data_IF_353144953711
#
_entry.id   IF_353144953711
#
_cell.length_a   1.000
_cell.length_b   1.000
_cell.length_c   1.000
_cell.angle_alpha   90.00
_cell.angle_beta   90.00
_cell.angle_gamma   90.00
#
_symmetry.space_group_name_H-M   'P 1'
#
loop_
_entity.id
_entity.type
_entity.pdbx_description
1 polymer ?
#
# COMPACT_ATOMS: atom_id res chain seq x y z
N UNK A 1 10.20 0.05 23.90
CA UNK A 1 11.12 0.09 24.92
C UNK A 1 10.88 1.55 25.43
N UNK A 2 10.51 1.89 26.89
CA UNK A 2 10.20 2.79 27.34
C UNK A 2 11.65 3.42 27.59
N UNK A 3 12.12 4.77 26.67
CA UNK A 3 13.37 5.09 26.47
C UNK A 3 13.72 5.57 27.97
N UNK A 4 15.21 5.66 28.24
CA UNK A 4 15.55 5.56 29.72
C UNK A 4 15.35 7.17 30.20
N UNK A 5 15.16 7.04 30.60
CA UNK A 5 13.65 8.35 31.11
C UNK A 5 14.97 9.56 31.84
N UNK A 6 15.27 10.32 30.48
CA UNK A 6 16.30 11.39 30.70
C UNK A 6 15.54 12.39 30.59
N UNK A 7 16.11 13.81 30.68
CA UNK A 7 15.70 14.69 30.63
C UNK A 7 15.01 15.13 29.62
N UNK A 8 14.76 14.81 28.20
CA UNK A 8 13.98 14.95 27.16
C UNK A 8 12.46 14.12 26.99
N UNK A 9 12.46 13.30 27.58
CA UNK A 9 11.13 12.31 28.20
C UNK A 9 10.22 12.87 29.07
N UNK A 10 11.34 13.50 30.20
CA UNK A 10 10.62 14.20 31.59
C UNK A 10 9.88 15.50 30.73
N UNK A 11 10.66 16.16 29.56
CA UNK A 11 10.13 17.36 28.82
C UNK A 11 8.48 16.80 28.14
N UNK A 12 9.01 15.98 27.32
CA UNK A 12 7.35 15.12 26.78
C UNK A 12 6.43 14.68 27.31
N UNK A 13 6.82 14.23 28.93
CA UNK A 13 5.59 13.48 29.59
C UNK A 13 5.28 14.55 30.06
N UNK A 14 5.80 15.53 30.69
CA UNK A 14 5.10 17.09 31.55
C UNK A 14 4.66 17.77 30.54
N UNK A 15 4.53 17.21 29.34
CA UNK A 15 3.44 18.10 28.21
C UNK A 15 1.91 17.28 27.98
N UNK A 16 2.04 16.02 28.20
CA UNK A 16 0.82 15.40 28.47
C UNK A 16 0.14 15.40 29.12
N UNK A 17 -1.03 15.41 28.53
CA UNK A 17 -2.85 15.76 29.67
C UNK A 17 -3.33 14.42 29.22
N UNK A 18 -4.29 14.13 29.96
CA UNK A 18 -5.45 13.28 30.24
C UNK A 18 -6.67 13.25 30.03
N UNK A 19 -7.76 13.35 29.42
CA UNK A 19 -9.04 13.68 29.30
C UNK A 19 -9.96 12.24 29.48
N UNK A 20 -10.50 12.02 30.43
CA UNK A 20 -11.67 10.95 30.29
C UNK A 20 -13.14 10.94 29.84
N UNK A 21 -13.41 10.13 28.58
CA UNK A 21 -14.68 10.35 28.80
C UNK A 21 -15.28 9.25 27.14
N UNK A 22 -16.51 9.75 27.16
CA UNK A 22 -17.29 9.18 25.61
C UNK A 22 -16.90 9.96 24.22
N UNK A 23 -16.77 9.19 23.25
CA UNK A 23 -16.11 9.39 22.03
C UNK A 23 -17.90 10.28 21.37
N UNK A 24 -18.98 10.38 21.73
CA UNK A 24 -19.53 11.39 21.59
C UNK A 24 -20.55 11.89 22.74
N UNK A 25 -20.00 11.94 24.32
CA UNK A 25 -20.53 12.81 25.34
C UNK A 25 -20.23 14.22 24.77
N UNK A 26 -20.25 15.09 24.82
CA UNK A 26 -20.03 16.79 24.67
C UNK A 26 -19.76 17.24 25.97
N UNK A 27 -20.01 16.31 27.19
CA UNK A 27 -19.06 16.88 28.53
C UNK A 27 -17.54 16.56 27.93
N UNK A 28 -16.91 15.59 27.26
CA UNK A 28 -16.05 14.83 26.84
C UNK A 28 -15.02 15.95 26.40
N UNK A 29 -15.78 16.70 25.12
CA UNK A 29 -15.31 17.69 24.38
C UNK A 29 -15.39 19.21 24.85
N UNK A 30 -16.18 19.46 26.24
CA UNK A 30 -15.98 20.45 26.08
C UNK A 30 -14.86 20.51 27.61
N UNK A 31 -14.42 19.24 27.80
CA UNK A 31 -13.60 18.85 28.69
C UNK A 31 -12.05 19.28 27.86
N UNK A 32 -12.06 18.44 26.78
CA UNK A 32 -10.84 18.58 25.68
C UNK A 32 -10.32 19.84 25.36
N UNK A 33 -11.59 20.93 24.97
CA UNK A 33 -11.58 22.57 24.87
C UNK A 33 -10.70 22.96 25.73
N UNK A 34 -11.60 22.64 27.50
CA UNK A 34 -10.46 23.12 28.44
C UNK A 34 -9.21 23.11 28.68
N UNK A 35 -8.76 21.51 28.24
CA UNK A 35 -7.46 21.65 28.15
C UNK A 35 -6.48 22.04 27.18
N UNK A 36 -7.30 21.71 26.08
CA UNK A 36 -6.27 22.37 24.69
C UNK A 36 -6.39 24.16 24.85
N UNK A 37 -6.94 24.73 25.69
CA UNK A 37 -7.02 26.15 25.82
C UNK A 37 -5.96 26.86 27.09
N UNK A 38 -5.56 25.95 27.97
CA UNK A 38 -4.84 25.46 28.64
C UNK A 38 -3.25 25.19 28.12
N UNK A 39 -3.23 24.12 27.39
CA UNK A 39 -2.30 24.03 26.56
C UNK A 39 -1.65 25.33 25.91
N UNK A 40 -2.75 26.08 25.28
CA UNK A 40 -2.50 27.14 23.85
C UNK A 40 -1.48 28.36 25.15
N UNK A 41 -2.08 29.00 25.84
CA UNK A 41 -1.59 29.71 26.93
C UNK A 41 -0.18 29.07 27.25
N UNK A 42 0.04 27.76 28.01
CA UNK A 42 1.41 27.24 29.11
C UNK A 42 2.31 26.91 28.21
N UNK A 43 2.05 26.07 26.82
CA UNK A 43 3.27 25.29 25.81
C UNK A 43 3.56 26.39 25.10
N UNK A 44 2.82 27.57 24.64
CA UNK A 44 2.91 28.23 23.11
C UNK A 44 2.13 27.17 21.82
N UNK A 45 1.43 26.33 22.36
CA UNK A 45 1.10 25.37 20.97
C UNK A 45 -0.14 26.40 19.96
N UNK A 46 -0.19 27.84 20.31
CA UNK A 46 -0.34 28.38 19.37
C UNK A 46 -2.07 27.80 18.41
N UNK A 47 -2.84 27.22 19.37
CA UNK A 47 -4.17 26.87 18.47
C UNK A 47 -3.97 25.60 17.45
N UNK A 48 -3.10 25.07 17.04
CA UNK A 48 -2.52 24.29 16.21
C UNK A 48 -2.66 22.50 16.82
N UNK A 49 -3.89 22.19 15.92
CA UNK A 49 -4.32 21.05 16.49
C UNK A 49 -4.15 19.92 15.37
N UNK A 50 -3.75 18.86 15.63
CA UNK A 50 -3.79 17.52 15.15
C UNK A 50 -4.56 16.20 16.01
N UNK A 51 -5.93 15.57 15.24
CA UNK A 51 -6.20 15.48 16.17
C UNK A 51 -6.12 13.43 15.63
N UNK A 52 -5.51 12.95 15.99
CA UNK A 52 -5.05 11.40 15.72
C UNK A 52 -6.21 10.30 16.31
N UNK A 53 -7.10 9.73 15.35
CA UNK A 53 -7.73 8.70 15.68
C UNK A 53 -7.04 7.43 15.66
N UNK A 54 -6.47 7.36 16.86
CA UNK A 54 -5.96 5.40 17.03
C UNK A 54 -7.19 5.58 17.69
N UNK A 55 -8.20 4.19 17.25
CA UNK A 55 -9.13 3.99 17.81
C UNK A 55 -10.30 2.95 16.39
N UNK A 56 -11.14 2.51 16.71
CA UNK A 56 -11.76 1.60 15.68
C UNK A 56 -12.38 2.43 14.93
N UNK A 57 -12.55 1.79 13.43
CA UNK A 57 -13.38 2.26 12.88
C UNK A 57 -14.31 2.63 12.71
N UNK A 58 -15.35 1.93 13.51
CA UNK A 58 -17.21 2.02 13.22
C UNK A 58 -17.03 3.77 13.82
N UNK A 59 -16.15 4.45 14.76
CA UNK A 59 -16.54 5.57 15.00
C UNK A 59 -15.65 6.71 14.66
N UNK A 60 -15.11 6.50 13.83
CA UNK A 60 -14.72 7.62 13.24
C UNK A 60 -15.54 9.17 13.04
N UNK A 61 -16.57 8.51 12.53
CA UNK A 61 -17.10 9.84 11.68
C UNK A 61 -18.20 10.33 12.60
N UNK A 62 -18.51 9.55 14.28
CA UNK A 62 -18.63 9.70 15.45
C UNK A 62 -17.73 10.60 16.03
N UNK A 63 -16.72 10.66 16.30
CA UNK A 63 -15.54 11.18 16.90
C UNK A 63 -15.31 12.97 15.63
N UNK A 64 -15.67 12.61 14.36
CA UNK A 64 -15.58 14.03 13.65
C UNK A 64 -16.76 14.46 13.73
N UNK A 65 -17.48 14.38 13.97
CA UNK A 65 -19.08 15.10 14.09
C UNK A 65 -18.58 15.66 15.20
N UNK A 66 -18.71 14.93 16.51
CA UNK A 66 -18.47 15.50 17.87
C UNK A 66 -17.33 16.92 18.08
N UNK A 67 -16.47 16.49 17.67
CA UNK A 67 -14.88 17.58 17.30
C UNK A 67 -16.20 19.17 16.53
N UNK A 68 -16.59 18.86 15.66
CA UNK A 68 -16.84 19.88 14.87
C UNK A 68 -18.30 20.38 15.27
N UNK A 69 -19.21 20.09 16.19
CA UNK A 69 -20.30 20.01 17.01
C UNK A 69 -19.45 20.94 17.91
N UNK A 70 -18.42 20.55 18.74
CA UNK A 70 -17.86 21.12 19.89
C UNK A 70 -17.20 22.52 19.05
N UNK A 71 -17.32 22.71 17.91
CA UNK A 71 -16.42 23.71 17.06
C UNK A 71 -14.99 23.49 17.20
N UNK A 72 -14.02 22.25 17.81
CA UNK A 72 -12.86 22.19 17.70
C UNK A 72 -12.76 21.68 16.10
N UNK A 73 -13.37 21.80 15.15
CA UNK A 73 -12.41 20.81 13.97
C UNK A 73 -12.16 22.58 13.12
N UNK A 74 -12.20 23.31 14.07
CA UNK A 74 -11.75 25.38 13.16
C UNK A 74 -10.82 25.35 14.12
N UNK A 75 -9.67 26.27 13.69
CA UNK A 75 -8.76 27.10 14.59
C UNK A 75 -9.07 28.06 15.58
N UNK A 76 -8.52 28.26 16.40
CA UNK A 76 -9.18 29.15 17.46
C UNK A 76 -8.90 29.98 17.38
N UNK A 77 -7.95 30.69 15.95
CA UNK A 77 -7.38 32.04 15.76
C UNK A 77 -6.63 31.77 14.78
N UNK A 78 -6.59 32.89 13.41
CA UNK A 78 -5.93 32.97 12.16
C UNK A 78 -4.29 32.84 12.29
N UNK A 79 -4.36 32.17 11.37
CA UNK A 79 -2.72 31.68 10.86
C UNK A 79 -2.18 30.38 11.44
N UNK A 80 -3.34 29.50 12.46
CA UNK A 80 -3.64 28.44 12.93
C UNK A 80 -4.26 26.97 12.13
N UNK A 81 -3.74 26.12 12.31
CA UNK A 81 -4.44 24.67 11.53
C UNK A 81 -4.89 24.19 12.91
N UNK A 82 -6.25 23.15 11.70
CA UNK A 82 -6.77 21.90 12.45
C UNK A 82 -6.66 20.75 11.56
N UNK A 83 -6.15 19.91 11.93
CA UNK A 83 -6.00 18.30 10.98
C UNK A 83 -6.62 17.39 11.90
N UNK A 84 -6.87 16.58 10.86
CA UNK A 84 -7.40 15.24 11.32
C UNK A 84 -6.79 13.92 10.73
N UNK A 85 -6.28 13.33 11.68
CA UNK A 85 -5.15 11.98 10.93
C UNK A 85 -6.30 10.86 11.67
N UNK A 86 -6.42 10.06 10.46
CA UNK A 86 -7.68 8.68 10.28
C UNK A 86 -6.60 7.62 9.71
N UNK A 87 -7.02 6.57 10.52
CA UNK A 87 -6.42 4.76 9.98
C UNK A 87 -7.42 4.56 9.44
N UNK A 88 -6.33 3.17 8.69
CA UNK A 88 -7.34 2.54 7.88
C UNK A 88 -7.86 1.59 8.69
N UNK A 89 -9.24 0.74 8.60
CA UNK A 89 -9.61 0.73 6.74
C UNK A 89 -10.46 2.07 6.99
N UNK A 90 -10.82 2.63 5.81
CA UNK A 90 -11.52 3.67 4.60
C UNK A 90 -12.60 2.92 4.59
N UNK A 91 -13.99 3.23 5.11
CA UNK A 91 -15.11 2.18 4.66
C UNK A 91 -14.71 0.92 4.31
N UNK A 92 -15.48 -0.20 3.88
CA UNK A 92 -15.64 -1.54 4.07
C UNK A 92 -15.92 -1.96 2.81
N UNK A 93 -16.43 -1.37 1.75
CA UNK A 93 -17.22 -1.03 0.51
C UNK A 93 -17.12 -0.07 -0.20
N UNK A 94 -17.33 0.70 -1.13
CA UNK A 94 -17.33 2.16 -1.93
C UNK A 94 -18.46 2.37 -0.96
N UNK A 95 -19.95 1.98 -1.17
CA UNK A 95 -20.85 3.12 -0.01
C UNK A 95 -20.35 3.56 1.15
N UNK A 96 -19.84 2.31 1.96
CA UNK A 96 -19.15 2.81 3.58
C UNK A 96 -18.67 3.62 3.50
N UNK A 97 -17.60 3.59 2.19
CA UNK A 97 -16.58 4.83 2.04
C UNK A 97 -16.97 6.26 2.08
N UNK A 98 -17.81 6.15 0.72
CA UNK A 98 -18.67 7.56 0.98
C UNK A 98 -19.17 8.21 2.04
N UNK A 99 -19.83 7.22 2.59
CA UNK A 99 -20.53 7.91 3.64
C UNK A 99 -19.77 8.14 5.16
N UNK A 100 -18.76 7.44 4.91
CA UNK A 100 -18.05 8.05 6.06
C UNK A 100 -17.33 9.23 5.77
N UNK A 101 -16.70 9.51 4.75
CA UNK A 101 -16.04 10.35 3.94
C UNK A 101 -17.12 11.44 4.03
N UNK A 102 -18.29 11.86 3.69
CA UNK A 102 -19.60 12.55 3.65
C UNK A 102 -19.45 13.26 5.16
N UNK A 103 -19.56 12.10 6.36
CA UNK A 103 -19.65 12.62 7.49
C UNK A 103 -18.53 13.54 8.42
N UNK A 104 -17.25 12.60 7.82
CA UNK A 104 -15.96 14.00 7.93
C UNK A 104 -16.54 15.25 7.59
N UNK A 105 -16.16 15.19 6.01
CA UNK A 105 -16.75 16.57 5.62
C UNK A 105 -17.96 17.65 6.40
N UNK A 106 -19.15 17.16 6.83
CA UNK A 106 -19.43 17.74 7.46
C UNK A 106 -18.93 18.73 8.39
N UNK A 107 -17.66 17.95 9.17
CA UNK A 107 -16.75 19.11 10.34
C UNK A 107 -15.77 18.96 9.85
N UNK A 108 -14.85 19.17 8.47
CA UNK A 108 -13.47 18.98 8.82
C UNK A 108 -13.59 19.00 6.88
N UNK A 109 -12.84 20.20 6.11
CA UNK A 109 -12.36 20.45 4.56
C UNK A 109 -11.50 19.27 4.10
N UNK A 110 -11.38 18.85 3.03
CA UNK A 110 -10.45 18.30 2.62
C UNK A 110 -8.91 17.99 2.90
N UNK A 111 -8.39 19.66 2.86
CA UNK A 111 -7.12 19.58 3.38
C UNK A 111 -6.84 19.57 4.49
N UNK A 112 -7.67 19.41 5.35
CA UNK A 112 -7.52 18.80 6.65
C UNK A 112 -7.71 17.46 7.18
N UNK A 113 -8.20 16.63 6.28
CA UNK A 113 -8.17 15.02 6.74
C UNK A 113 -6.95 14.70 6.29
N UNK A 114 -6.06 13.85 6.96
CA UNK A 114 -4.80 13.39 6.65
C UNK A 114 -4.83 11.66 6.68
N UNK A 115 -5.23 10.98 5.66
CA UNK A 115 -5.79 9.44 5.75
C UNK A 115 -4.44 8.74 5.92
N UNK A 116 -4.03 7.76 6.09
CA UNK A 116 -2.78 7.12 6.75
C UNK A 116 -2.90 6.39 6.20
N UNK A 117 -1.68 5.60 4.99
CA UNK A 117 -1.21 4.28 4.82
C UNK A 117 -0.48 4.38 4.57
N UNK A 118 0.20 3.46 6.22
CA UNK A 118 1.43 3.34 6.46
C UNK A 118 3.12 2.86 5.29
N UNK A 119 2.81 2.49 4.02
CA UNK A 119 3.18 2.15 2.90
C UNK A 119 3.75 3.34 1.99
N UNK A 120 2.83 4.58 2.50
CA UNK A 120 3.57 5.66 1.83
C UNK A 120 4.47 6.33 2.37
N UNK A 121 4.67 6.07 4.01
CA UNK A 121 5.44 6.79 5.01
C UNK A 121 6.95 5.89 4.49
N UNK A 122 7.49 5.12 3.80
CA UNK A 122 8.12 4.11 3.35
C UNK A 122 9.27 4.80 2.59
N UNK A 123 10.71 5.34 2.96
CA UNK A 123 11.49 5.92 2.22
C UNK A 123 11.85 5.34 0.41
N UNK A 124 11.86 3.85 0.33
CA UNK A 124 11.82 3.79 -0.78
C UNK A 124 10.16 3.94 -1.86
N UNK A 125 9.28 3.71 -1.38
CA UNK A 125 7.71 4.67 -1.91
C UNK A 125 8.16 6.06 -2.59
N UNK A 126 8.67 6.57 -1.94
CA UNK A 126 9.39 8.04 -2.50
C UNK A 126 10.56 7.69 -3.72
N UNK A 127 11.10 7.06 -3.23
CA UNK A 127 12.46 6.80 -4.45
C UNK A 127 11.98 6.61 -5.64
N UNK A 128 10.68 5.54 -5.90
CA UNK A 128 9.87 5.61 -7.15
C UNK A 128 10.10 6.82 -7.60
N UNK A 129 9.73 8.04 -7.19
CA UNK A 129 9.32 9.12 -7.76
C UNK A 129 10.99 9.88 -8.38
N UNK A 130 11.94 9.82 -7.49
CA UNK A 130 13.01 10.13 -7.66
C UNK A 130 13.59 9.04 -8.91
N UNK A 131 13.57 8.18 -8.74
CA UNK A 131 13.86 7.07 -9.84
C UNK A 131 13.24 7.55 -11.27
N UNK A 132 12.36 7.63 -11.39
CA UNK A 132 11.54 8.00 -12.30
C UNK A 132 11.91 9.25 -13.09
N UNK A 133 11.58 10.23 -12.43
CA UNK A 133 11.52 11.92 -12.66
C UNK A 133 12.80 12.66 -12.54
N UNK A 134 13.90 12.10 -11.93
CA UNK A 134 15.43 12.52 -11.46
C UNK A 134 16.33 11.94 -12.65
N UNK A 135 15.49 10.97 -13.08
CA UNK A 135 16.76 10.28 -13.99
C UNK A 135 16.12 10.00 -15.66
N UNK A 136 17.08 10.74 -16.43
CA UNK A 136 16.71 10.40 -18.30
C UNK A 136 16.90 9.40 -18.41
N UNK A 137 17.61 8.32 -17.91
CA UNK A 137 17.27 7.08 -18.82
C UNK A 137 16.31 6.10 -18.40
N UNK A 138 15.34 6.79 -17.33
CA UNK A 138 14.40 5.08 -16.80
C UNK A 138 13.22 6.00 -17.31
N UNK A 139 12.80 7.38 -17.42
CA UNK A 139 11.47 7.31 -18.07
C UNK A 139 11.09 6.87 -19.51
N UNK A 140 12.09 7.42 -20.51
CA UNK A 140 11.72 7.03 -21.91
C UNK A 140 11.90 5.55 -21.77
N UNK A 141 11.98 4.79 -20.80
CA UNK A 141 11.90 3.16 -20.76
C UNK A 141 10.68 2.57 -20.27
N UNK A 142 9.83 3.53 -19.61
CA UNK A 142 8.95 3.11 -18.63
C UNK A 142 7.61 3.58 -19.15
N UNK A 143 7.12 2.63 -20.65
CA UNK A 143 5.89 2.48 -21.13
C UNK A 143 5.93 1.22 -21.83
N UNK A 144 4.73 0.89 -22.51
CA UNK A 144 4.41 0.11 -23.45
C UNK A 144 5.37 -0.42 -24.60
N UNK A 145 5.67 0.53 -25.01
CA UNK A 145 7.28 0.24 -26.00
C UNK A 145 8.17 -0.62 -25.63
N UNK A 146 8.26 -0.48 -24.24
CA UNK A 146 10.12 -1.24 -24.05
C UNK A 146 9.46 -2.29 -22.94
N UNK A 147 8.13 -2.34 -22.12
CA UNK A 147 7.39 -3.11 -21.12
C UNK A 147 6.76 -4.14 -21.30
N UNK A 148 7.21 -5.08 -21.47
CA UNK A 148 6.13 -6.65 -21.53
C UNK A 148 5.11 -6.41 -20.54
N UNK A 149 5.41 -6.57 -19.27
CA UNK A 149 4.28 -6.38 -18.23
C UNK A 149 5.28 -5.93 -17.14
N UNK A 150 4.02 -5.84 -16.09
CA UNK A 150 4.65 -5.36 -14.60
C UNK A 150 4.37 -6.53 -13.18
N UNK A 151 4.70 -6.97 -12.36
CA UNK A 151 4.77 -7.34 -11.77
C UNK A 151 4.44 -6.78 -10.22
N UNK A 152 3.52 -6.64 -9.29
CA UNK A 152 3.65 -6.26 -7.84
C UNK A 152 3.18 -7.22 -6.75
N UNK A 153 4.37 -8.07 -5.95
CA UNK A 153 4.24 -8.68 -5.03
C UNK A 153 4.29 -8.15 -3.61
N UNK A 154 2.57 -8.16 -3.32
CA UNK A 154 2.69 -8.10 -1.10
C UNK A 154 2.72 -9.02 -0.50
N UNK A 155 3.81 -9.34 -0.32
CA UNK A 155 3.99 -11.38 0.70
C UNK A 155 4.24 -10.86 2.26
N UNK A 156 3.46 -11.88 2.46
CA UNK A 156 4.06 -11.74 3.88
C UNK A 156 3.82 -13.12 4.36
N UNK A 157 5.16 -13.40 5.35
CA UNK A 157 5.54 -15.15 6.04
C UNK A 157 4.31 -15.34 6.94
N UNK A 158 3.93 -13.92 7.70
CA UNK A 158 2.97 -14.31 8.69
C UNK A 158 2.31 -14.78 8.64
N UNK A 159 0.85 -15.59 9.31
CA UNK A 159 -0.24 -15.88 9.19
C UNK A 159 -1.49 -14.50 9.90
N UNK A 160 -2.78 -14.84 10.23
CA UNK A 160 -3.37 -13.85 10.51
C UNK A 160 -3.45 -13.57 12.33
N UNK A 161 -2.96 -14.68 12.76
CA UNK A 161 -2.63 -14.75 14.45
C UNK A 161 -3.35 -14.28 15.15
N UNK A 162 -3.37 -14.02 16.25
CA UNK A 162 -4.79 -13.33 17.36
C UNK A 162 -5.62 -11.83 16.35
N UNK A 163 -5.32 -11.94 14.89
CA UNK A 163 -6.08 -11.35 14.21
C UNK A 163 -7.23 -11.96 13.63
N UNK A 164 -7.64 -12.72 13.72
CA UNK A 164 -8.63 -13.90 13.51
C UNK A 164 -10.16 -13.21 12.63
N UNK A 165 -10.46 -13.09 13.98
CA UNK A 165 -12.14 -11.89 14.03
C UNK A 165 -11.94 -10.78 13.25
N UNK A 166 -10.86 -9.76 13.30
CA UNK A 166 -10.99 -8.73 12.77
C UNK A 166 -10.69 -9.08 10.58
N UNK A 167 -9.63 -10.26 10.79
CA UNK A 167 -9.22 -10.77 9.12
C UNK A 167 -10.29 -11.12 8.36
N UNK A 168 -11.39 -12.29 9.43
CA UNK A 168 -12.54 -12.99 8.63
C UNK A 168 -13.38 -11.64 8.21
N UNK A 169 -13.54 -10.64 8.11
CA UNK A 169 -14.29 -9.19 7.74
C UNK A 169 -13.55 -8.25 6.64
N UNK A 170 -12.10 -8.57 6.50
CA UNK A 170 -11.59 -7.62 6.45
C UNK A 170 -11.30 -8.69 4.41
N UNK A 171 -10.20 -9.39 4.95
CA UNK A 171 -9.74 -10.77 3.87
C UNK A 171 -8.36 -9.63 3.10
N UNK A 172 -7.83 -10.66 2.54
CA UNK A 172 -6.85 -9.82 1.64
C UNK A 172 -6.73 -9.08 0.90
N UNK A 173 -8.27 -9.01 0.24
CA UNK A 173 -8.11 -8.12 -1.05
C UNK A 173 -8.49 -6.49 0.12
N UNK A 174 -9.35 -6.24 0.77
CA UNK A 174 -9.44 -5.07 1.36
C UNK A 174 -8.36 -4.38 2.92
N UNK A 175 -7.60 -5.57 3.17
CA UNK A 175 -6.71 -5.37 4.66
C UNK A 175 -5.41 -5.04 3.25
N UNK A 176 -5.20 -5.71 1.80
CA UNK A 176 -4.05 -5.27 1.23
C UNK A 176 -3.93 -4.42 -0.29
N UNK A 177 -4.85 -5.10 -0.87
CA UNK A 177 -5.34 -4.71 -2.06
C UNK A 177 -5.85 -3.35 -2.47
N UNK A 178 -6.78 -3.16 -1.67
CA UNK A 178 -7.51 -1.42 -1.55
C UNK A 178 -6.90 -0.99 -1.20
N UNK A 179 -5.29 -0.44 -0.15
CA UNK A 179 -4.97 -0.07 0.09
C UNK A 179 -3.85 0.33 -0.28
N UNK A 180 -2.97 -0.82 0.23
CA UNK A 180 -1.51 -0.54 -0.30
C UNK A 180 -0.98 -0.86 -1.73
N UNK A 181 -1.23 -1.92 -2.20
CA UNK A 181 -1.18 -2.18 -3.75
C UNK A 181 -1.59 -1.33 -4.18
N UNK A 182 -2.70 -0.55 -4.39
CA UNK A 182 -3.16 0.67 -4.53
C UNK A 182 -2.14 1.85 -5.26
N UNK A 183 -1.33 1.92 -4.03
CA UNK A 183 -0.84 3.40 -3.64
C UNK A 183 0.58 2.95 -4.33
N UNK A 184 1.09 1.37 -4.39
CA UNK A 184 2.44 1.30 -5.25
C UNK A 184 1.97 1.35 -6.46
N UNK A 185 0.40 0.75 -7.52
CA UNK A 185 -0.14 1.05 -8.74
C UNK A 185 0.40 2.25 -9.06
N UNK A 186 -0.57 3.01 -8.20
CA UNK A 186 -0.68 4.57 -8.62
C UNK A 186 0.73 5.09 -8.46
N UNK A 187 1.81 5.30 -8.59
CA UNK A 187 3.10 5.69 -8.06
C UNK A 187 3.91 5.29 -9.42
N UNK A 188 3.65 3.27 -9.66
CA UNK A 188 4.21 3.05 -10.75
C UNK A 188 3.40 3.53 -12.15
N UNK A 189 2.06 3.75 -12.02
CA UNK A 189 1.32 4.01 -13.30
C UNK A 189 1.48 5.50 -13.50
N UNK A 190 1.61 6.39 -12.52
CA UNK A 190 1.50 8.02 -13.37
C UNK A 190 2.24 8.32 -13.67
N UNK A 191 1.49 9.56 -15.03
CA UNK A 191 2.45 10.34 -15.82
C UNK A 191 3.60 10.93 -14.55
N UNK A 192 5.04 11.99 -14.89
CA UNK A 192 5.51 12.47 -14.68
C UNK A 192 4.91 14.27 -14.58
N UNK A 193 4.42 14.34 -13.15
CA UNK A 193 3.58 15.28 -12.81
C UNK A 193 4.58 16.74 -12.93
N UNK A 194 3.68 17.52 -13.60
CA UNK A 194 3.96 19.26 -13.67
C UNK A 194 4.69 19.92 -12.61
N UNK A 195 4.88 19.62 -11.67
CA UNK A 195 5.42 20.19 -10.31
C UNK A 195 5.35 18.76 -9.41
N UNK A 196 6.35 19.18 -8.48
CA UNK A 196 6.38 18.30 -6.96
C UNK A 196 5.66 18.67 -6.09
N UNK A 197 4.52 19.20 -6.25
CA UNK A 197 3.95 19.89 -5.03
C UNK A 197 2.82 18.06 -4.93
N UNK A 198 2.25 18.80 -3.43
CA UNK A 198 1.20 17.33 -3.05
C UNK A 198 0.32 17.47 -4.13
N UNK A 199 -0.69 18.24 -4.57
CA UNK A 199 -1.66 18.12 -5.21
C UNK A 199 -1.41 17.98 -6.77
N UNK A 200 -0.31 18.61 -7.09
CA UNK A 200 0.09 17.90 -8.71
C UNK A 200 0.71 16.03 -8.55
N UNK A 201 0.90 15.40 -7.36
CA UNK A 201 1.34 14.14 -6.98
C UNK A 201 -0.12 13.21 -7.34
N UNK A 202 -0.77 13.61 -6.10
CA UNK A 202 -1.86 13.77 -6.02
C UNK A 202 -2.95 13.22 -7.05
N UNK A 203 -2.77 14.64 -8.02
CA UNK A 203 -3.92 14.24 -9.08
C UNK A 203 -3.39 13.37 -9.98
N UNK A 204 -2.15 13.02 -10.39
CA UNK A 204 -1.19 11.93 -11.09
C UNK A 204 -1.67 10.44 -10.63
N UNK A 205 -1.76 10.52 -9.21
CA UNK A 205 -1.97 9.04 -8.95
C UNK A 205 -3.15 8.57 -9.32
N UNK A 206 -4.30 9.48 -9.01
CA UNK A 206 -5.96 9.63 -9.03
C UNK A 206 -6.25 9.26 -10.79
N UNK A 207 -5.45 10.10 -11.60
CA UNK A 207 -5.42 10.14 -12.68
C UNK A 207 -4.91 8.36 -13.28
N UNK A 208 -3.57 8.18 -12.85
CA UNK A 208 -3.55 6.96 -12.86
C UNK A 208 -4.54 5.45 -12.45
N UNK A 209 -5.15 5.90 -11.00
CA UNK A 209 -6.54 4.57 -11.15
C UNK A 209 -6.94 5.11 -11.95
N UNK A 210 -7.81 5.92 -12.11
CA UNK A 210 -8.99 6.43 -13.24
C UNK A 210 -8.73 5.75 -14.85
N UNK A 211 -7.61 4.87 -14.95
CA UNK A 211 -7.15 4.49 -16.01
C UNK A 211 -7.37 3.18 -15.88
N UNK A 212 -7.33 2.70 -14.68
CA UNK A 212 -7.35 1.18 -14.30
C UNK A 212 -8.61 0.45 -14.49
N UNK A 213 -8.82 -0.13 -15.50
CA UNK A 213 -10.06 -0.86 -15.76
C UNK A 213 -10.84 -1.43 -15.06
N UNK A 214 -11.84 -1.20 -14.53
CA UNK A 214 -12.79 -1.42 -13.52
C UNK A 214 -13.20 -3.29 -14.03
N UNK A 215 -13.23 -4.17 -13.52
CA UNK A 215 -13.80 -5.40 -14.01
C UNK A 215 -15.36 -5.65 -14.00
N UNK A 216 -15.85 -6.22 -15.07
CA UNK A 216 -16.72 -6.73 -15.05
C UNK A 216 -17.27 -7.74 -13.72
N UNK A 217 -18.35 -8.73 -13.11
CA UNK A 217 -18.22 -9.47 -12.33
C UNK A 217 -17.84 -10.77 -13.02
N UNK A 218 -18.01 -10.87 -14.27
CA UNK A 218 -18.33 -12.11 -15.12
C UNK A 218 -16.24 -11.88 -15.70
N UNK A 219 -15.71 -10.96 -15.65
CA UNK A 219 -14.19 -10.63 -15.77
C UNK A 219 -13.48 -10.85 -14.34
N UNK A 220 -13.94 -10.75 -13.26
CA UNK A 220 -14.01 -10.68 -11.85
C UNK A 220 -13.23 -12.53 -11.32
N UNK A 221 -14.54 -13.48 -12.08
CA UNK A 221 -14.42 -14.65 -11.88
C UNK A 221 -12.94 -15.18 -13.01
N UNK A 222 -12.62 -14.55 -13.54
CA UNK A 222 -11.57 -14.99 -14.68
C UNK A 222 -10.24 -13.93 -14.33
N UNK A 223 -9.70 -13.35 -14.25
CA UNK A 223 -9.12 -12.46 -14.09
C UNK A 223 -8.56 -12.38 -12.94
N UNK A 224 -8.84 -12.70 -11.75
CA UNK A 224 -9.00 -12.57 -10.28
C UNK A 224 -8.95 -13.89 -9.53
N UNK A 225 -7.93 -14.37 -8.66
CA UNK A 225 -7.80 -15.47 -8.12
C UNK A 225 -7.82 -15.47 -6.51
N UNK A 226 -8.62 -16.26 -6.02
CA UNK A 226 -8.93 -15.89 -4.45
C UNK A 226 -8.65 -17.21 -3.78
N UNK A 227 -7.67 -17.13 -2.75
CA UNK A 227 -7.13 -18.47 -2.25
C UNK A 227 -7.04 -18.45 -0.23
N UNK A 228 -6.59 -19.78 0.23
CA UNK A 228 -6.30 -19.66 1.58
C UNK A 228 -5.70 -20.48 1.77
N UNK A 229 -4.47 -20.51 3.08
CA UNK A 229 -3.50 -20.84 3.15
C UNK A 229 -4.13 -22.00 3.93
N UNK A 230 -3.62 -24.01 3.56
CA UNK A 230 -3.83 -24.22 4.97
C UNK A 230 -2.61 -24.81 5.81
N UNK A 231 -2.63 -26.02 6.12
CA UNK A 231 -1.15 -26.36 7.27
C UNK A 231 -0.26 -26.39 6.27
N UNK A 232 0.80 -26.35 6.92
CA UNK A 232 2.13 -26.07 5.93
C UNK A 232 3.11 -25.48 6.97
N UNK A 233 4.50 -25.59 6.35
CA UNK A 233 5.98 -24.97 6.91
C UNK A 233 6.51 -23.52 6.24
N UNK A 234 6.46 -22.93 7.51
CA UNK A 234 7.22 -21.11 7.24
C UNK A 234 8.11 -21.41 7.69
N UNK A 235 9.35 -20.75 7.32
CA UNK A 235 11.02 -20.68 7.96
C UNK A 235 11.24 -21.89 9.37
N UNK A 236 10.87 -23.47 8.78
CA UNK A 236 11.05 -24.39 9.15
C UNK A 236 10.35 -24.88 10.68
N UNK A 237 9.31 -24.07 10.52
CA UNK A 237 7.81 -24.27 11.25
C UNK A 237 6.90 -24.69 10.80
N UNK A 238 6.40 -25.84 11.79
CA UNK A 238 4.81 -26.81 11.11
C UNK A 238 3.77 -25.03 11.66
N UNK A 239 2.93 -24.53 10.37
CA UNK A 239 2.32 -23.31 11.14
C UNK A 239 0.28 -24.46 10.23
N UNK A 240 -0.44 -24.32 11.39
CA UNK A 240 -1.84 -24.25 10.92
C UNK A 240 -2.43 -23.49 9.79
N UNK A 241 -3.47 -24.21 9.29
CA UNK A 241 -4.35 -23.63 8.36
C UNK A 241 -5.36 -22.53 8.82
N UNK A 242 -5.53 -22.11 8.05
CA UNK A 242 -6.23 -20.24 8.28
C UNK A 242 -7.66 -20.70 9.38
N UNK A 243 -8.49 -21.95 8.72
CA UNK A 243 -9.51 -22.12 9.38
C UNK A 243 -9.44 -23.33 11.09
N UNK A 244 -8.15 -22.86 11.45
CA UNK A 244 -7.27 -23.77 12.42
C UNK A 244 -7.13 -22.77 13.32
N UNK A 245 -6.84 -21.24 12.80
CA UNK A 245 -6.26 -20.39 14.01
C UNK A 245 -7.65 -19.62 14.79
N UNK A 246 -7.30 -19.23 15.84
CA UNK A 246 -7.59 -19.22 17.07
C UNK A 246 -9.01 -17.32 16.08
N UNK A 247 -10.28 -17.78 16.61
CA UNK A 247 -11.15 -16.34 16.38
C UNK A 247 -11.39 -16.74 14.34
N UNK A 248 -11.33 -17.50 14.07
CA UNK A 248 -11.27 -18.00 12.74
C UNK A 248 -12.98 -19.01 12.73
N UNK A 249 -14.03 -18.95 11.62
CA UNK A 249 -15.04 -19.76 11.50
C UNK A 249 -14.46 -20.93 10.63
N UNK A 250 -14.85 -22.14 11.23
CA UNK A 250 -14.28 -24.06 10.41
C UNK A 250 -15.01 -23.70 9.26
N UNK A 251 -15.96 -22.84 8.30
CA UNK A 251 -16.45 -23.18 7.10
C UNK A 251 -16.02 -21.79 6.85
N UNK A 252 -15.18 -20.27 7.05
CA UNK A 252 -14.79 -19.56 6.77
C UNK A 252 -14.43 -20.02 4.57
N UNK A 253 -14.63 -18.99 3.74
CA UNK A 253 -14.62 -18.56 2.71
C UNK A 253 -13.53 -16.93 2.68
N UNK A 254 -13.03 -16.75 3.79
CA UNK A 254 -12.27 -15.52 3.51
C UNK A 254 -10.75 -16.08 2.81
N UNK A 255 -10.14 -15.06 2.00
CA UNK A 255 -9.14 -14.93 1.57
C UNK A 255 -8.23 -14.55 2.28
N UNK A 256 -6.75 -15.25 2.11
CA UNK A 256 -5.82 -14.53 2.80
C UNK A 256 -4.85 -14.88 2.02
N UNK A 257 -4.87 -14.73 0.28
CA UNK A 257 -4.17 -14.73 -0.81
C UNK A 257 -5.46 -14.39 -1.88
N UNK A 258 -4.78 -13.27 -2.93
CA UNK A 258 -5.55 -12.87 -3.78
C UNK A 258 -4.63 -12.61 -4.86
N UNK A 259 -4.44 -13.23 -6.26
CA UNK A 259 -3.75 -12.82 -7.45
C UNK A 259 -4.69 -12.01 -8.20
N UNK A 260 -4.51 -10.69 -8.97
CA UNK A 260 -5.30 -10.43 -9.79
C UNK A 260 -4.62 -9.78 -11.25
N UNK A 261 -5.24 -10.16 -12.39
CA UNK A 261 -4.70 -9.75 -13.70
C UNK A 261 -5.81 -8.11 -14.35
N UNK A 262 -4.72 -6.97 -14.00
CA UNK A 262 -5.83 -5.67 -14.00
C UNK A 262 -4.36 -5.27 -15.36
N UNK A 263 -6.00 -4.69 -16.16
CA UNK A 263 -5.22 -3.48 -17.54
C UNK A 263 -5.56 -2.03 -17.19
N UNK A 264 -4.68 -1.15 -17.91
CA UNK A 264 -4.25 -0.19 -17.66
C UNK A 264 -4.79 0.57 -19.32
N UNK A 265 -5.57 1.18 -19.27
CA UNK A 265 -6.42 1.94 -20.29
C UNK A 265 -5.77 3.61 -20.22
N UNK A 266 -4.74 3.89 -20.99
CA UNK A 266 -4.30 4.96 -21.16
C UNK A 266 -3.36 5.06 -22.37
N UNK A 267 -2.41 5.57 -22.64
CA UNK A 267 -1.40 5.85 -23.81
C UNK A 267 -0.27 4.87 -23.58
N UNK A 268 0.33 5.06 -22.39
CA UNK A 268 1.35 4.75 -21.77
C UNK A 268 1.44 3.33 -21.80
N UNK A 269 0.16 2.37 -20.98
CA UNK A 269 0.14 0.93 -20.59
C UNK A 269 -0.50 0.17 -21.40
N UNK A 270 -1.45 0.75 -22.28
CA UNK A 270 -2.34 0.37 -23.36
C UNK A 270 -2.07 -0.91 -23.90
N UNK A 271 -2.44 -2.37 -23.29
CA UNK A 271 -1.64 -3.34 -24.34
C UNK A 271 -0.29 -4.29 -23.19
N UNK A 272 -0.09 -3.21 -22.07
CA UNK A 272 0.90 -3.77 -20.73
C UNK A 272 -0.17 -4.54 -19.45
N UNK A 273 0.00 -5.90 -19.58
CA UNK A 273 -0.43 -5.92 -18.27
C UNK A 273 0.58 -6.06 -17.10
N UNK A 274 -1.03 -5.47 -15.78
CA UNK A 274 -0.32 -5.49 -14.63
C UNK A 274 -0.66 -6.70 -13.73
N UNK A 275 0.50 -7.31 -13.06
CA UNK A 275 -0.33 -8.60 -12.34
C UNK A 275 -0.08 -8.49 -10.81
N UNK A 276 -0.99 -8.13 -9.77
CA UNK A 276 -0.80 -7.96 -8.45
C UNK A 276 -0.86 -10.09 -7.92
N UNK A 277 -0.37 -9.86 -7.05
CA UNK A 277 -0.19 -10.90 -6.16
C UNK A 277 0.07 -10.27 -4.65
N UNK A 278 -0.94 -11.10 -3.88
CA UNK A 278 -0.86 -10.69 -2.13
C UNK A 278 -1.56 -11.92 -1.56
N UNK A 279 -0.18 -12.25 -0.32
CA UNK A 279 -1.26 -13.22 0.54
C UNK A 279 -0.16 -13.21 1.73
N UNK A 280 -0.69 -14.16 2.72
CA UNK A 280 -0.07 -14.30 4.09
C UNK A 280 0.42 -16.10 4.07
N UNK A 281 1.17 -16.58 4.82
CA UNK A 281 2.15 -17.11 4.92
C UNK A 281 3.00 -17.90 3.72
N UNK A 282 2.89 -16.63 2.55
CA UNK A 282 4.14 -16.61 2.40
C UNK A 282 5.23 -17.43 2.31
N UNK A 283 6.49 -17.64 1.37
CA UNK A 283 7.75 -18.21 2.24
C UNK A 283 8.43 -17.09 2.79
N UNK A 284 8.13 -15.91 2.30
CA UNK A 284 9.34 -14.71 3.03
C UNK A 284 8.17 -13.45 2.94
N UNK A 285 8.58 -12.46 3.72
CA UNK A 285 8.02 -11.12 3.43
C UNK A 285 8.49 -10.23 2.33
N UNK A 286 8.11 -9.73 1.78
CA UNK A 286 8.52 -8.70 0.67
C UNK A 286 7.36 -7.79 -0.23
N UNK A 287 7.59 -6.64 -0.40
CA UNK A 287 7.34 -6.04 -0.78
C UNK A 287 7.71 -5.29 -2.27
N UNK A 288 7.63 -5.98 -3.94
CA UNK A 288 8.40 -5.45 -5.06
C UNK A 288 7.31 -4.95 -5.88
N UNK A 289 8.48 -4.34 -6.87
CA UNK A 289 7.18 -3.83 -8.10
C UNK A 289 8.25 -4.29 -9.45
N UNK A 290 8.20 -5.61 -9.66
CA UNK A 290 9.00 -5.80 -10.99
C UNK A 290 8.43 -5.96 -13.06
N UNK A 291 9.11 -4.67 -13.31
CA UNK A 291 9.05 -4.50 -14.43
C UNK A 291 9.81 -5.14 -15.02
N UNK A 292 9.54 -6.38 -16.12
CA UNK A 292 9.97 -6.99 -17.67
C UNK A 292 10.35 -6.25 -18.61
N UNK A 293 11.08 -6.16 -18.89
CA UNK A 293 11.30 -5.62 -20.41
C UNK A 293 10.71 -6.77 -21.06
N UNK A 294 10.59 -6.12 -22.69
CA UNK A 294 10.07 -6.65 -24.15
C UNK A 294 11.63 -7.47 -24.16
N UNK A 295 11.38 -8.83 -24.75
CA UNK A 295 12.50 -9.79 -25.25
C UNK A 295 13.21 -9.11 -26.47
N UNK A 296 14.71 -8.90 -26.81
CA UNK A 296 15.46 -8.13 -27.63
C UNK A 296 14.72 -9.27 -29.51
N UNK A 297 13.62 -8.89 -29.45
CA UNK A 297 13.48 -9.20 -31.22
C UNK A 297 14.48 -10.70 -31.94
N UNK A 298 16.12 -9.75 -31.83
CA UNK A 298 16.74 -10.49 -32.99
C UNK A 298 17.94 -10.16 -32.03
N UNK A 299 18.30 -11.69 -31.61
CA UNK A 299 20.23 -11.50 -30.90
C UNK A 299 21.06 -11.84 -32.40
N UNK A 300 22.15 -11.34 -32.33
CA UNK A 300 23.00 -11.93 -33.47
C UNK A 300 24.03 -13.24 -33.12
N UNK A 301 23.84 -13.83 -31.87
CA UNK A 301 24.53 -14.69 -31.27
C UNK A 301 23.93 -16.01 -31.42
N UNK A 302 25.04 -17.13 -31.94
CA UNK A 302 24.47 -18.59 -32.03
C UNK A 302 23.26 -19.10 -31.09
N UNK A 303 22.59 -19.51 -31.05
CA UNK A 303 21.64 -19.88 -30.24
C UNK A 303 22.16 -20.87 -28.84
N UNK A 304 23.51 -21.41 -28.24
CA UNK A 304 23.41 -21.55 -27.54
C UNK A 304 24.51 -20.74 -26.79
N UNK A 305 24.73 -19.33 -27.48
CA UNK A 305 25.55 -18.47 -26.77
C UNK A 305 24.64 -17.61 -25.97
N UNK A 306 23.38 -17.65 -26.11
CA UNK A 306 22.51 -16.39 -25.47
C UNK A 306 21.43 -17.64 -24.26
N UNK A 307 21.34 -18.43 -24.38
CA UNK A 307 20.76 -19.75 -23.77
C UNK A 307 20.55 -19.23 -22.39
N UNK A 308 20.92 -18.39 -21.69
CA UNK A 308 20.18 -18.14 -20.22
C UNK A 308 20.22 -16.96 -20.08
N UNK A 309 20.29 -16.40 -21.28
CA UNK A 309 20.31 -14.54 -21.25
C UNK A 309 18.28 -14.44 -21.23
N UNK A 310 17.65 -14.10 -20.05
CA UNK A 310 16.64 -13.86 -20.06
C UNK A 310 15.70 -12.15 -20.66
N UNK A 311 14.78 -11.96 -20.10
CA UNK A 311 14.49 -10.23 -20.66
C UNK A 311 14.98 -10.11 -19.63
N UNK A 312 15.00 -8.22 -19.62
CA UNK A 312 15.84 -7.23 -18.83
C UNK A 312 14.65 -7.24 -17.73
N UNK A 313 15.23 -6.82 -16.84
CA UNK A 313 14.08 -5.77 -15.70
C UNK A 313 14.41 -5.42 -14.68
N UNK A 314 13.85 -4.50 -14.33
CA UNK A 314 13.72 -3.29 -13.36
C UNK A 314 13.09 -3.50 -12.11
N UNK A 315 13.56 -4.14 -11.18
CA UNK A 315 12.82 -4.56 -9.85
C UNK A 315 12.85 -3.45 -9.01
N UNK A 316 11.78 -3.01 -8.11
CA UNK A 316 11.70 -1.70 -7.15
C UNK A 316 11.55 -2.59 -5.47
N UNK A 317 12.67 -3.11 -4.60
CA UNK A 317 12.13 -3.25 -3.69
C UNK A 317 11.86 -2.73 -2.60
N UNK A 318 10.75 -2.95 -2.09
CA UNK A 318 9.97 -2.21 -0.91
C UNK A 318 10.19 -2.27 0.72
N UNK A 319 10.36 -3.43 0.34
CA UNK A 319 10.48 -3.87 1.73
C UNK A 319 10.30 -5.45 1.79
N UNK A 320 11.67 -6.32 2.35
CA UNK A 320 12.59 -5.77 2.66
C UNK A 320 13.82 -5.27 2.10
N UNK A 321 15.04 -5.15 2.36
CA UNK A 321 16.31 -4.68 1.66
C UNK A 321 16.01 -3.38 0.71
N UNK A 322 15.48 -2.77 0.76
CA UNK A 322 15.18 -1.14 0.28
C UNK A 322 16.06 -1.23 -0.51
N UNK A 323 15.65 -0.98 -2.42
CA UNK A 323 16.62 -0.95 -3.11
C UNK A 323 15.94 -0.94 -4.85
N UNK A 324 16.80 -0.83 -5.37
CA UNK A 324 16.81 -1.07 -7.06
C UNK A 324 17.61 -2.50 -7.68
N UNK A 325 16.86 -3.26 -8.52
CA UNK A 325 17.91 -4.37 -9.80
C UNK A 325 17.51 -3.83 -10.40
N UNK A 326 19.04 -3.79 -11.38
CA UNK A 326 18.40 -4.01 -12.59
C UNK A 326 19.09 -4.78 -13.33
N UNK A 327 18.49 -5.89 -13.94
CA UNK A 327 18.91 -7.23 -14.64
C UNK A 327 19.34 -6.80 -16.27
N UNK A 328 20.55 -7.35 -16.92
CA UNK A 328 20.83 -7.17 -17.92
C UNK A 328 21.66 -7.99 -18.29
N UNK A 329 21.81 -8.70 -19.96
CA UNK A 329 23.24 -9.70 -20.22
C UNK A 329 24.30 -8.77 -19.98
N UNK A 330 25.31 -10.11 -19.65
CA UNK A 330 26.75 -9.26 -19.76
C UNK A 330 27.31 -10.88 -21.00
N UNK A 331 28.20 -10.37 -20.85
CA UNK A 331 29.67 -11.47 -21.22
C UNK A 331 30.26 -12.47 -20.45
N UNK A 332 29.58 -13.16 -20.41
CA UNK A 332 31.04 -14.45 -19.33
C UNK A 332 32.19 -14.28 -20.01
N UNK A 333 33.36 -13.62 -18.66
CA UNK A 333 34.56 -14.09 -18.53
C UNK A 333 34.88 -15.45 -19.31
N UNK A 334 35.78 -15.38 -20.42
CA UNK A 334 36.21 -16.15 -20.94
C UNK A 334 36.59 -15.56 -22.65
N UNK A 335 37.32 -16.93 -23.40
CA UNK A 335 37.44 -17.57 -24.71
C UNK A 335 36.22 -17.18 -25.86
N UNK A 336 35.14 -18.14 -24.97
CA UNK A 336 34.07 -18.19 -25.48
C UNK A 336 32.81 -16.79 -25.44
N UNK A 337 32.02 -16.43 -26.59
CA UNK A 337 31.39 -15.39 -26.42
C UNK A 337 29.94 -15.83 -26.03
N UNK A 338 29.60 -15.84 -24.71
CA UNK A 338 28.85 -16.48 -24.27
C UNK A 338 27.89 -15.37 -23.26
N UNK A 339 26.81 -15.38 -23.37
CA UNK A 339 26.06 -13.92 -22.74
C UNK A 339 24.77 -14.86 -21.78
N UNK A 340 24.92 -13.80 -20.56
CA UNK A 340 24.23 -14.09 -19.12
C UNK A 340 23.64 -13.20 -18.81
N UNK A 341 22.28 -13.43 -18.31
CA UNK A 341 21.88 -12.50 -17.38
C UNK A 341 22.74 -12.11 -15.70
N UNK A 342 22.86 -11.36 -16.34
CA UNK A 342 23.31 -10.41 -14.50
C UNK A 342 22.84 -9.22 -13.83
N UNK A 343 23.30 -9.22 -12.43
CA UNK A 343 22.29 -7.88 -11.88
C UNK A 343 23.27 -6.62 -11.41
N UNK A 344 22.71 -5.71 -11.87
CA UNK A 344 23.54 -4.21 -10.76
C UNK A 344 22.34 -4.13 -9.84
N UNK A 345 23.21 -3.77 -9.00
CA UNK A 345 22.00 -3.65 -7.49
C UNK A 345 22.41 -2.58 -6.95
N UNK A 346 21.10 -1.88 -6.15
CA UNK A 346 21.29 -0.72 -5.28
C UNK A 346 20.70 -1.18 -3.96
N UNK A 347 21.05 -0.74 -3.17
CA UNK A 347 20.90 -0.90 -1.44
C UNK A 347 20.88 0.19 -1.07
N UNK A 348 19.86 0.65 0.22
CA UNK A 348 19.74 1.93 0.75
C UNK A 348 20.88 1.62 2.19
N UNK A 349 20.72 0.58 3.06
CA UNK A 349 21.33 0.57 4.27
C UNK A 349 23.13 0.43 3.67
N UNK A 350 23.75 0.17 2.16
CA UNK A 350 24.61 -0.05 1.80
C UNK A 350 24.75 1.28 1.22
N UNK A 351 24.08 2.19 0.76
CA UNK A 351 24.69 3.76 0.60
C UNK A 351 24.49 4.65 1.15
N UNK A 352 23.44 4.86 2.19
CA UNK A 352 22.96 5.51 3.05
C UNK A 352 23.55 4.66 4.67
N UNK A 353 24.32 5.67 5.24
CA UNK A 353 24.50 5.48 6.68
C UNK A 353 23.93 5.56 7.89
N UNK A 354 22.55 6.00 7.38
CA UNK A 354 21.45 6.34 7.92
C UNK A 354 20.24 5.90 8.27
N UNK A 355 19.59 5.49 9.22
CA UNK A 355 18.83 4.66 9.86
C UNK A 355 17.30 5.71 8.75
N UNK A 356 16.59 4.78 7.87
CA UNK A 356 15.44 5.80 7.63
C UNK A 356 14.44 5.73 8.62
N UNK A 357 13.54 6.75 8.89
CA UNK A 357 12.71 7.01 10.12
C UNK A 357 11.82 6.11 9.67
N UNK A 358 10.70 5.83 11.17
CA UNK A 358 10.22 4.57 11.09
C UNK A 358 8.70 5.10 10.12
N UNK A 359 8.00 4.47 9.24
CA UNK A 359 7.09 5.53 8.53
C UNK A 359 5.65 6.12 8.93
N UNK A 360 5.75 5.91 10.37
CA UNK A 360 4.59 6.65 11.19
C UNK A 360 5.01 8.04 11.85
N UNK A 361 6.98 7.94 12.04
CA UNK A 361 7.16 8.84 12.45
C UNK A 361 7.53 9.81 11.48
N UNK A 362 7.65 9.68 10.04
CA UNK A 362 7.61 10.69 8.84
C UNK A 362 6.06 10.49 9.12
N UNK A 363 5.08 10.62 8.42
CA UNK A 363 4.01 10.72 8.44
C UNK A 363 3.40 11.79 9.43
N UNK A 364 3.74 11.40 10.86
CA UNK A 364 3.19 12.45 12.12
C UNK A 364 3.80 13.70 12.01
N UNK A 365 4.94 13.72 11.26
CA UNK A 365 5.76 15.68 11.31
C UNK A 365 5.06 15.73 9.56
N UNK A 366 4.76 15.06 8.72
CA UNK A 366 4.05 15.05 7.49
C UNK A 366 2.43 16.02 7.88
N UNK A 367 1.86 15.35 8.98
CA UNK A 367 0.78 16.30 9.08
C UNK A 367 1.22 17.07 9.98
N UNK A 368 2.16 16.97 10.53
CA UNK A 368 2.53 19.05 11.54
C UNK A 368 2.82 19.54 10.98
N UNK A 369 3.23 19.38 9.81
CA UNK A 369 3.77 20.45 8.80
C UNK A 369 2.74 20.85 7.78
N UNK A 370 2.13 20.20 7.91
CA UNK A 370 0.87 20.13 6.40
C UNK A 370 1.45 20.00 5.15
N UNK A 371 1.88 18.83 5.16
CA UNK A 371 2.30 17.91 3.50
C UNK A 371 1.28 17.06 3.45
N UNK A 372 0.39 16.94 2.62
CA UNK A 372 -0.27 16.13 2.42
C UNK A 372 -0.27 14.81 1.31
N UNK A 373 1.42 15.34 0.92
CA UNK A 373 2.01 14.42 -0.37
C UNK A 373 1.60 12.85 -0.39
N UNK A 374 2.26 12.51 1.18
CA UNK A 374 1.55 11.03 1.27
C UNK A 374 0.62 10.53 1.79
N UNK A 375 -0.66 11.11 2.10
CA UNK A 375 -1.94 11.10 2.47
C UNK A 375 -2.96 10.87 1.21
N UNK A 376 -3.71 9.83 1.50
CA UNK A 376 -4.88 9.52 0.35
C UNK A 376 -5.86 10.35 0.56
N UNK A 377 -5.88 11.07 -0.47
CA UNK A 377 -6.78 11.86 -0.51
C UNK A 377 -8.53 11.15 -1.24
N UNK A 378 -9.47 11.53 -0.53
CA UNK A 378 -11.00 11.38 -0.67
C UNK A 378 -11.05 10.33 -2.20
N UNK A 379 -10.66 10.89 -3.33
CA UNK A 379 -10.79 10.55 -4.52
C UNK A 379 -10.28 9.70 -5.39
N UNK A 380 -9.06 9.36 -4.40
CA UNK A 380 -7.91 8.22 -4.54
C UNK A 380 -8.43 7.07 -3.58
N UNK A 381 -9.19 6.97 -2.49
CA UNK A 381 -10.07 6.21 -1.69
C UNK A 381 -11.21 5.55 -2.37
N UNK A 382 -12.36 6.69 -3.00
CA UNK A 382 -13.14 5.97 -3.83
C UNK A 382 -12.91 5.46 -5.10
N UNK A 383 -12.15 5.69 -6.02
CA UNK A 383 -11.39 5.02 -7.65
C UNK A 383 -10.80 3.68 -6.87
N UNK A 384 -9.87 4.04 -5.74
CA UNK A 384 -9.58 2.40 -5.08
C UNK A 384 -10.69 1.49 -4.63
N UNK A 385 -11.82 1.41 -4.08
CA UNK A 385 -12.99 0.95 -4.13
C UNK A 385 -13.67 0.33 -5.47
N UNK A 386 -13.91 1.57 -6.26
CA UNK A 386 -14.02 1.28 -7.25
C UNK A 386 -13.71 0.44 -8.68
N UNK A 387 -12.24 -0.24 -8.14
CA UNK A 387 -11.79 -0.92 -8.55
C UNK A 387 -11.97 -2.02 -8.16
N UNK A 388 -12.04 -2.72 -6.86
CA UNK A 388 -11.99 -3.74 -6.23
C UNK A 388 -13.53 -4.34 -5.86
N UNK A 389 -14.67 -3.41 -5.92
CA UNK A 389 -15.91 -3.47 -5.56
C UNK A 389 -16.76 -4.47 -6.35
N UNK A 390 -16.60 -4.70 -7.43
CA UNK A 390 -16.79 -5.76 -8.74
C UNK A 390 -16.31 -7.50 -8.36
N UNK A 391 -14.62 -7.03 -7.74
CA UNK A 391 -14.36 -8.44 -7.33
C UNK A 391 -14.99 -8.87 -5.70
N UNK A 392 -15.73 -7.94 -4.90
CA UNK A 392 -16.12 -8.28 -3.79
C UNK A 392 -17.66 -8.69 -3.78
N UNK A 393 -18.40 -8.07 -5.23
CA UNK A 393 -19.54 -8.61 -5.40
C UNK A 393 -19.11 -10.12 -5.72
N UNK A 394 -19.05 -10.13 -7.01
CA UNK A 394 -18.19 -11.44 -7.71
C UNK A 394 -18.69 -12.26 -6.26
N UNK A 395 -17.53 -12.35 -5.44
CA UNK A 395 -16.86 -13.35 -4.01
C UNK A 395 -18.40 -13.39 -3.60
N UNK A 396 -19.53 -12.53 -3.11
CA UNK A 396 -20.30 -12.34 -2.36
C UNK A 396 -21.13 -13.83 -3.57
N UNK A 397 -20.97 -13.32 -4.64
CA UNK A 397 -21.73 -14.44 -5.67
C UNK A 397 -21.73 -16.24 -5.23
N UNK A 398 -20.27 -16.38 -4.71
CA UNK A 398 -19.42 -17.81 -4.53
C UNK A 398 -18.79 -17.98 -5.65
N UNK A 399 -18.24 -16.82 -6.49
CA UNK A 399 -17.42 -17.14 -7.63
C UNK A 399 -16.04 -16.44 -7.78
N UNK A 400 -14.81 -16.65 -8.61
CA UNK A 400 -14.72 -17.85 -8.50
C UNK A 400 -14.34 -18.86 -6.69
N UNK A 401 -14.63 -20.31 -6.90
CA UNK A 401 -14.46 -20.97 -5.44
C UNK A 401 -12.86 -20.56 -4.50
N UNK A 402 -12.77 -20.77 -3.49
CA UNK A 402 -11.87 -20.21 -2.44
C UNK A 402 -10.44 -21.75 -3.05
N UNK A 403 -9.68 -21.30 -3.62
CA UNK A 403 -8.58 -21.96 -3.80
C UNK A 403 -7.47 -22.22 -2.54
N UNK A 404 -6.96 -23.45 -2.11
CA UNK A 404 -6.24 -23.61 -1.23
C UNK A 404 -4.58 -23.79 -1.58
N UNK A 405 -3.74 -23.50 -0.75
CA UNK A 405 -2.31 -23.20 -0.71
C UNK A 405 -1.60 -23.99 0.31
N UNK A 406 -0.55 -24.42 0.24
CA UNK A 406 0.24 -24.98 1.18
C UNK A 406 0.73 -23.29 2.27
N UNK A 407 1.22 -23.45 3.20
CA UNK A 407 1.75 -22.39 3.72
C UNK A 407 2.87 -22.55 3.74
N UNK A 408 3.96 -21.44 3.54
CA UNK A 408 5.55 -21.97 2.79
C UNK A 408 5.60 -21.89 1.13
N UNK A 409 4.66 -21.76 0.57
CA UNK A 409 4.33 -21.89 -1.28
C UNK A 409 4.00 -20.10 -1.36
N UNK A 410 4.34 -19.76 -2.26
CA UNK A 410 3.99 -18.71 -3.37
C UNK A 410 2.17 -18.51 -3.99
N UNK A 411 1.49 -19.23 -3.23
CA UNK A 411 0.38 -19.40 -3.29
C UNK A 411 -0.22 -20.28 -4.48
N UNK A 412 -1.32 -20.20 -4.60
CA UNK A 412 -1.98 -21.42 -5.30
C UNK A 412 -2.07 -21.84 -6.88
N UNK A 413 -2.02 -23.18 -7.20
CA UNK A 413 -1.49 -23.15 -9.06
C UNK A 413 -2.49 -22.58 -9.71
N UNK A 414 -3.66 -21.79 -8.75
CA UNK A 414 -4.44 -20.86 -10.07
C UNK A 414 -3.99 -19.62 -10.13
N UNK A 415 -3.49 -19.33 -9.49
CA UNK A 415 -2.53 -17.88 -9.12
C UNK A 415 -1.01 -17.88 -10.92
N UNK A 416 -0.62 -19.21 -10.91
CA UNK A 416 0.21 -19.22 -11.79
C UNK A 416 -0.19 -19.79 -13.23
N UNK A 417 -1.37 -20.09 -13.37
CA UNK A 417 -2.41 -20.26 -14.80
C UNK A 417 -2.63 -19.00 -14.86
N UNK A 418 -2.94 -18.11 -14.04
CA UNK A 418 -3.62 -16.58 -14.61
C UNK A 418 -2.99 -15.72 -15.35
N UNK A 419 -0.83 -16.17 -15.23
CA UNK A 419 -0.27 -15.23 -15.35
C UNK A 419 0.39 -16.10 -17.05
N UNK A 420 0.35 -17.37 -16.78
CA UNK A 420 0.62 -18.50 -17.85
C UNK A 420 -0.07 -18.79 -19.05
N UNK A 421 -1.02 -18.13 -19.07
CA UNK A 421 -2.21 -18.04 -19.89
C UNK A 421 -1.85 -16.76 -21.01
N UNK A 422 -0.93 -16.06 -20.58
CA UNK A 422 0.04 -14.69 -21.26
C UNK A 422 1.11 -15.53 -21.84
N UNK A 423 1.65 -16.39 -21.36
CA UNK A 423 3.15 -17.12 -21.85
C UNK A 423 3.98 -16.41 -20.72
N UNK A 424 3.46 -15.87 -19.71
CA UNK A 424 4.58 -15.46 -18.57
C UNK A 424 4.54 -16.33 -17.25
N UNK A 425 5.38 -16.10 -16.33
CA UNK A 425 5.56 -16.92 -14.97
C UNK A 425 5.66 -15.73 -14.14
N UNK A 426 5.35 -16.02 -13.03
CA UNK A 426 5.81 -15.02 -11.93
C UNK A 426 7.25 -14.65 -11.36
N UNK A 427 7.43 -13.94 -10.95
CA UNK A 427 8.86 -14.01 -10.31
C UNK A 427 9.19 -14.38 -9.43
N UNK A 428 10.05 -15.26 -9.01
CA UNK A 428 9.95 -15.69 -7.41
C UNK A 428 11.53 -14.64 -6.92
N UNK A 429 10.88 -13.53 -5.97
CA UNK A 429 11.48 -12.67 -5.23
C UNK A 429 12.94 -12.87 -4.86
#
# INVERSE_FOLDING_TARGET
AVPDGGPAWDEVVGRCRYVSGGYTDPATFEALEGVLSELDDSVGAAGNRVYYLATVPGIFADIAMALGQAGLSRPPRDGAFVRLVIEKPFGRDLSSAQCLDAAIHEAFDEDQVYRIDHYLGKETVQNVLALRFANAIFEPIWNRMYVDHVQVTVAESLGVGHRGGFYETAGALRDIVQNHVMQVLALTLMEPPASVDAEGIRDEKVKALRAVEVLSPDAAATEVVRAQYGPGWVSGEEVPGYRSEEDVAQDSSTETYVAMRLKVDNWRWAGVPFYVRTGKRLPRRVTEVAMQFQQVPHLPFAGHQARQLGPNALVLRIQPDDGITLRFGAKVPGAAFDVRSVSMDFSYGAAFLEEAPEAYERLLLDAMVGDPTLFIRNDEVDQAWRIVEPVLDSWAGGQPPVAQYEAGRWGPREADRLIERDGRQWRTP
#
